data_IF_835583424648
#
_entry.id   IF_835583424648
#
_cell.length_a   1.000
_cell.length_b   1.000
_cell.length_c   1.000
_cell.angle_alpha   90.00
_cell.angle_beta   90.00
_cell.angle_gamma   90.00
#
_symmetry.space_group_name_H-M   'P 1'
#
loop_
_entity.id
_entity.type
_entity.pdbx_description
1 polymer ?
#
# COMPACT_ATOMS: atom_id res chain seq x y z
N UNK A 1 -18.00 18.94 8.69
CA UNK A 1 -16.82 18.28 8.59
C UNK A 1 -16.00 18.27 7.62
N UNK A 2 -14.64 18.01 6.91
CA UNK A 2 -14.16 17.50 5.66
C UNK A 2 -14.42 15.99 6.22
N UNK A 3 -14.98 15.77 4.85
CA UNK A 3 -15.45 13.95 4.60
C UNK A 3 -13.90 13.25 5.14
N UNK A 4 -14.14 12.30 5.99
CA UNK A 4 -12.64 11.53 6.36
C UNK A 4 -12.85 10.60 5.10
N UNK A 5 -13.51 10.59 4.01
CA UNK A 5 -12.90 9.94 2.99
C UNK A 5 -11.93 9.82 1.66
N UNK A 6 -11.38 8.77 2.01
CA UNK A 6 -9.96 8.95 1.10
C UNK A 6 -10.62 8.75 -0.03
N UNK A 7 -10.40 10.55 -0.94
CA UNK A 7 -11.25 11.17 -2.28
C UNK A 7 -9.74 10.50 -3.55
N UNK A 8 -8.60 10.32 -2.93
CA UNK A 8 -7.39 9.97 -4.03
C UNK A 8 -7.18 9.02 -3.59
N UNK A 9 -7.53 8.14 -3.03
CA UNK A 9 -6.87 6.80 -2.36
C UNK A 9 -6.16 7.33 -1.34
N UNK A 10 -6.01 8.46 -0.99
CA UNK A 10 -5.63 8.82 0.54
C UNK A 10 -6.96 9.65 1.16
N UNK A 11 -6.40 10.44 2.10
CA UNK A 11 -7.23 11.43 2.35
C UNK A 11 -6.10 12.53 2.76
N UNK A 12 -5.97 13.33 2.10
CA UNK A 12 -5.13 14.60 2.24
C UNK A 12 -5.54 15.69 3.56
N UNK A 13 -6.66 15.64 3.91
CA UNK A 13 -7.28 16.32 5.20
C UNK A 13 -6.89 15.65 6.43
N UNK A 14 -6.71 14.30 6.19
CA UNK A 14 -6.14 13.21 7.63
C UNK A 14 -4.66 13.60 7.69
N UNK A 15 -4.01 13.57 6.45
CA UNK A 15 -2.39 13.88 6.41
C UNK A 15 -2.13 15.16 6.80
N UNK A 16 -2.59 16.38 6.27
CA UNK A 16 -2.40 17.56 6.60
C UNK A 16 -2.52 17.54 8.62
N UNK A 17 -3.71 17.19 9.20
CA UNK A 17 -4.20 17.70 10.06
C UNK A 17 -3.00 16.88 10.51
N UNK A 18 -2.19 15.88 10.67
CA UNK A 18 -0.99 15.13 11.05
C UNK A 18 0.22 15.82 11.33
N UNK A 19 0.47 15.90 9.54
CA UNK A 19 1.86 16.76 9.35
C UNK A 19 2.03 18.03 9.16
N UNK A 20 0.78 18.72 9.00
CA UNK A 20 0.69 20.00 8.73
C UNK A 20 0.70 20.29 7.54
N UNK A 21 -0.22 21.22 6.39
CA UNK A 21 -0.56 21.11 4.75
C UNK A 21 1.02 21.38 3.86
N UNK A 22 1.52 22.53 4.52
CA UNK A 22 3.18 22.24 4.12
C UNK A 22 3.92 20.96 3.77
N UNK A 23 3.83 19.65 4.22
CA UNK A 23 4.36 18.82 4.25
C UNK A 23 3.19 17.40 3.46
N UNK A 24 2.44 18.12 3.05
CA UNK A 24 1.55 17.04 2.28
C UNK A 24 2.17 15.61 1.05
N UNK A 25 2.03 17.36 0.53
CA UNK A 25 3.37 16.63 -0.78
C UNK A 25 4.00 16.21 -1.10
N UNK A 26 5.00 16.29 -0.11
CA UNK A 26 6.56 15.63 0.28
C UNK A 26 5.70 14.37 0.71
N UNK A 27 4.95 13.98 2.04
CA UNK A 27 4.74 12.59 2.38
C UNK A 27 4.40 11.92 1.26
N UNK A 28 3.17 12.66 0.77
CA UNK A 28 2.78 11.57 -0.75
C UNK A 28 3.81 11.11 -1.41
N UNK A 29 4.67 11.79 -2.03
CA UNK A 29 6.00 11.50 -2.88
C UNK A 29 6.57 10.15 -2.41
N UNK A 30 7.05 10.61 -0.72
CA UNK A 30 7.41 9.39 -0.42
C UNK A 30 7.01 7.93 -0.17
N UNK A 31 5.36 8.46 0.00
CA UNK A 31 4.68 7.33 -0.06
C UNK A 31 4.44 6.41 -1.50
N UNK A 32 4.43 7.39 -2.75
CA UNK A 32 4.41 6.86 -3.75
C UNK A 32 5.43 5.97 -4.24
N UNK A 33 6.74 6.18 -3.50
CA UNK A 33 7.95 5.45 -3.57
C UNK A 33 7.97 4.34 -3.20
N UNK A 34 6.89 4.23 -1.64
CA UNK A 34 7.12 3.32 -0.98
C UNK A 34 5.86 1.85 -1.81
N UNK A 35 5.08 2.69 -2.29
CA UNK A 35 4.20 1.77 -3.03
C UNK A 35 4.74 1.59 -4.17
N UNK A 36 5.34 2.06 -4.97
CA UNK A 36 6.44 1.80 -6.39
C UNK A 36 6.93 0.43 -5.86
N UNK A 37 7.93 0.83 -4.50
CA UNK A 37 8.80 -0.97 -4.58
C UNK A 37 8.01 -1.85 -4.72
N UNK A 38 7.00 -1.97 -4.15
CA UNK A 38 5.69 -3.17 -4.06
C UNK A 38 5.12 -3.84 -5.53
N UNK A 39 5.05 -2.23 -6.01
CA UNK A 39 4.60 -2.82 -7.52
C UNK A 39 5.50 -3.43 -8.49
N UNK A 40 6.55 -2.90 -8.04
CA UNK A 40 7.87 -3.76 -8.85
C UNK A 40 8.72 -4.93 -8.20
N UNK A 41 8.16 -5.17 -7.03
CA UNK A 41 8.47 -6.20 -6.22
C UNK A 41 8.35 -7.67 -7.08
N UNK A 42 9.41 -8.54 -7.70
CA UNK A 42 8.86 -9.33 -8.61
C UNK A 42 8.29 -10.48 -7.61
N UNK A 43 7.47 -11.45 -8.56
CA UNK A 43 6.88 -12.23 -7.73
C UNK A 43 7.45 -13.25 -6.96
N UNK A 44 7.22 -13.41 -5.89
CA UNK A 44 7.90 -14.57 -5.03
C UNK A 44 8.05 -15.65 -5.01
N UNK A 45 9.12 -16.00 -5.63
CA UNK A 45 9.59 -17.54 -5.79
C UNK A 45 9.11 -18.03 -4.22
N UNK A 46 8.95 -19.44 -3.54
CA UNK A 46 8.40 -19.98 -2.66
C UNK A 46 9.79 -20.55 -1.46
N UNK A 47 11.64 -19.41 -2.00
CA UNK A 47 12.16 -19.56 -0.79
C UNK A 47 13.31 -18.03 -0.89
N UNK A 48 13.11 -17.34 -2.00
CA UNK A 48 13.97 -16.36 -2.05
C UNK A 48 13.72 -14.53 -1.92
N UNK A 49 12.75 -14.56 -1.83
CA UNK A 49 12.09 -13.59 -1.44
C UNK A 49 10.99 -13.13 -0.31
N UNK A 50 10.46 -14.39 -0.02
CA UNK A 50 8.75 -13.79 0.80
C UNK A 50 9.47 -13.06 2.51
N UNK A 51 10.42 -13.48 3.03
CA UNK A 51 10.55 -12.13 3.96
C UNK A 51 10.51 -11.08 3.73
N UNK A 52 11.48 -10.84 2.48
CA UNK A 52 11.35 -8.90 2.12
C UNK A 52 9.50 -8.77 1.41
N UNK A 53 9.61 -9.45 0.94
CA UNK A 53 7.96 -9.61 0.65
C UNK A 53 6.96 -8.73 1.81
N UNK A 54 7.31 -9.76 3.21
CA UNK A 54 6.43 -9.50 3.81
C UNK A 54 7.02 -8.03 4.43
N UNK A 55 7.62 -7.78 4.90
CA UNK A 55 8.60 -6.59 5.21
C UNK A 55 8.29 -5.44 4.27
N UNK A 56 7.82 -5.70 3.12
CA UNK A 56 7.37 -4.58 2.16
C UNK A 56 5.85 -4.60 2.20
N UNK A 57 5.18 -5.64 2.65
CA UNK A 57 3.65 -5.30 3.31
C UNK A 57 3.72 -4.73 4.38
N UNK A 58 4.23 -5.10 4.96
CA UNK A 58 4.62 -4.32 6.53
C UNK A 58 4.87 -2.85 6.33
N UNK A 59 5.73 -2.03 5.62
CA UNK A 59 6.05 -0.87 5.49
C UNK A 59 4.72 -0.37 4.45
N UNK A 60 4.27 -1.46 3.52
CA UNK A 60 3.21 -0.24 3.12
C UNK A 60 2.09 -0.35 3.67
N UNK A 61 1.40 -1.30 5.01
CA UNK A 61 0.37 -1.18 6.01
C UNK A 61 0.95 0.00 6.91
N UNK A 62 2.03 0.26 7.45
CA UNK A 62 2.22 0.99 8.31
C UNK A 62 2.02 2.81 7.04
N UNK A 63 3.24 2.79 6.54
CA UNK A 63 2.78 4.03 5.44
C UNK A 63 1.43 4.53 4.93
N UNK A 64 0.30 3.78 4.80
CA UNK A 64 -1.03 3.84 3.98
C UNK A 64 -1.95 4.19 5.15
N UNK A 65 -1.37 3.71 6.46
CA UNK A 65 -2.47 4.12 7.64
C UNK A 65 -2.04 5.49 8.05
N UNK A 66 -0.64 5.94 7.89
CA UNK A 66 -0.34 7.71 7.96
C UNK A 66 -0.80 8.70 6.62
N UNK A 67 -0.64 8.13 5.88
CA UNK A 67 -1.28 9.34 5.10
C UNK A 67 -3.25 9.02 4.47
N UNK A 68 -3.74 8.03 5.33
CA UNK A 68 -5.25 7.94 5.69
C UNK A 68 -5.78 6.51 4.67
N UNK A 69 -5.14 6.54 3.86
CA UNK A 69 -5.18 5.58 2.85
C UNK A 69 -5.62 4.22 3.13
N UNK A 70 -6.36 3.98 4.37
CA UNK A 70 -6.95 2.83 5.43
C UNK A 70 -7.09 1.72 4.75
N UNK A 71 -7.92 1.94 3.72
CA UNK A 71 -8.56 0.43 3.10
C UNK A 71 -7.13 -0.29 2.37
N UNK A 72 -6.19 0.58 2.13
CA UNK A 72 -5.03 -0.20 1.23
C UNK A 72 -4.03 -0.51 2.63
N UNK A 73 -3.98 -0.11 3.53
CA UNK A 73 -3.26 -0.81 5.13
C UNK A 73 -3.80 -1.84 5.60
N UNK A 74 -5.08 -1.56 5.89
CA UNK A 74 -6.02 -3.00 6.22
C UNK A 74 -5.80 -4.33 5.10
N UNK A 75 -5.90 -3.93 3.87
CA UNK A 75 -5.79 -5.55 2.94
C UNK A 75 -3.94 -5.72 3.45
N UNK A 76 -2.91 -4.87 3.45
CA UNK A 76 -1.78 -5.20 2.89
C UNK A 76 -1.47 -5.77 4.65
N UNK A 77 -2.21 -5.29 5.72
CA UNK A 77 -2.10 -6.14 7.08
C UNK A 77 -2.56 -7.61 6.51
N UNK A 78 -3.40 -8.02 6.03
CA UNK A 78 -4.01 -9.07 5.83
C UNK A 78 -3.56 -9.91 5.12
N UNK A 79 -2.72 -9.74 3.87
CA UNK A 79 -1.48 -10.32 3.04
C UNK A 79 -0.57 -10.52 3.76
N UNK A 80 -0.07 -9.50 4.86
CA UNK A 80 0.87 -9.85 5.68
C UNK A 80 0.80 -11.12 6.76
N UNK A 81 -0.14 -10.75 7.35
CA UNK A 81 -1.21 -11.99 8.23
C UNK A 81 -0.59 -13.42 7.55
N UNK A 82 -1.76 -13.16 6.48
CA UNK A 82 -1.61 -14.55 5.76
C UNK A 82 -0.46 -15.28 5.21
N UNK A 83 0.83 -14.42 4.51
CA UNK A 83 1.88 -14.47 4.69
C UNK A 83 2.66 -15.78 5.67
N UNK A 84 2.63 -15.01 6.99
CA UNK A 84 3.39 -15.64 7.80
C UNK A 84 2.93 -17.04 8.26
N UNK A 85 1.45 -17.18 8.30
CA UNK A 85 0.87 -18.42 8.17
C UNK A 85 1.32 -19.31 6.89
N UNK A 86 1.56 -19.07 5.77
CA UNK A 86 2.46 -19.57 4.72
C UNK A 86 3.30 -20.10 5.28
N UNK A 87 4.41 -19.66 5.62
CA UNK A 87 5.82 -19.77 6.24
C UNK A 87 6.04 -20.79 6.88
N UNK A 88 5.07 -20.66 7.97
CA UNK A 88 5.39 -21.65 9.08
C UNK A 88 4.66 -23.18 9.06
N UNK A 89 3.85 -23.57 7.76
CA UNK A 89 2.84 -24.69 7.51
C UNK A 89 3.44 -25.47 6.32
N UNK A 90 2.84 -26.33 6.22
CA UNK A 90 3.21 -27.82 5.12
C UNK A 90 1.86 -27.21 4.68
N UNK A 91 1.69 -26.12 4.11
CA UNK A 91 0.17 -25.46 3.56
C UNK A 91 -0.19 -25.79 1.77
N UNK A 92 -1.04 -26.12 1.69
CA UNK A 92 -1.11 -26.94 0.35
C UNK A 92 -1.39 -25.94 -0.85
N UNK A 93 -1.09 -26.18 -1.87
CA UNK A 93 -0.40 -25.50 -3.26
C UNK A 93 -2.35 -24.35 -3.38
N UNK A 94 -3.25 -25.02 -2.65
CA UNK A 94 -4.01 -23.91 -3.39
C UNK A 94 -4.46 -22.40 -2.41
N UNK A 95 -3.89 -23.04 -1.17
CA UNK A 95 -4.13 -21.47 -0.39
C UNK A 95 -2.98 -20.34 -0.61
N UNK A 96 -1.20 -20.96 -1.03
CA UNK A 96 -0.78 -19.94 -1.66
C UNK A 96 -1.25 -19.22 -2.79
N UNK A 97 -1.61 -20.20 -3.80
CA UNK A 97 -2.37 -19.89 -5.34
C UNK A 97 -3.09 -18.48 -5.03
N UNK A 98 -4.16 -18.81 -4.40
CA UNK A 98 -5.16 -17.56 -3.31
C UNK A 98 -4.64 -16.95 -2.76
N UNK A 99 -3.30 -16.82 -2.06
CA UNK A 99 -2.60 -15.84 -1.49
C UNK A 99 -2.40 -14.62 -2.43
N UNK A 100 -1.78 -15.53 -4.03
CA UNK A 100 -0.90 -15.08 -5.31
C UNK A 100 -1.73 -13.89 -5.46
N UNK A 101 -3.01 -14.74 -5.92
CA UNK A 101 -3.98 -14.01 -6.70
C UNK A 101 -4.66 -12.72 -5.73
N UNK A 102 -4.62 -12.60 -4.59
CA UNK A 102 -5.15 -11.42 -3.52
C UNK A 102 -4.07 -10.56 -3.42
N UNK A 103 -2.69 -11.13 -3.85
CA UNK A 103 -1.33 -9.98 -3.63
C UNK A 103 -1.21 -9.41 -5.34
N UNK A 104 -2.33 -9.61 -5.94
CA UNK A 104 -2.59 -9.39 -7.18
C UNK A 104 -3.41 -8.17 -7.45
N UNK A 105 -4.35 -8.45 -7.22
CA UNK A 105 -5.61 -7.79 -6.92
C UNK A 105 -4.93 -6.33 -6.08
N UNK A 106 -4.28 -7.00 -5.09
CA UNK A 106 -3.89 -5.69 -3.91
C UNK A 106 -2.46 -4.46 -5.06
N UNK A 107 -2.19 -5.35 -6.12
CA UNK A 107 -0.66 -4.75 -6.83
C UNK A 107 -1.67 -3.66 -7.45
N UNK A 108 -3.07 -4.57 -8.25
CA UNK A 108 -4.06 -3.62 -9.08
C UNK A 108 -4.30 -1.77 -8.16
N UNK A 109 -5.14 -2.59 -7.07
CA UNK A 109 -5.87 -1.63 -6.30
C UNK A 109 -4.82 -0.87 -6.06
N UNK A 110 -3.56 -0.31 -5.75
CA UNK A 110 -2.21 0.03 -5.52
C UNK A 110 -2.27 0.95 -6.87
N UNK A 111 -1.90 0.32 -7.75
CA UNK A 111 -1.91 1.03 -9.30
C UNK A 111 -2.86 1.99 -9.19
N UNK A 112 -4.45 1.81 -9.09
CA UNK A 112 -5.52 2.84 -9.53
C UNK A 112 -5.04 3.94 -8.31
N UNK A 113 -4.71 4.04 -7.22
CA UNK A 113 -4.52 4.52 -6.23
C UNK A 113 -3.51 5.68 -6.63
N UNK A 114 -2.10 5.18 -7.37
CA UNK A 114 -1.24 5.97 -7.58
C UNK A 114 -1.24 7.24 -8.89
N UNK A 115 -2.36 6.46 -9.76
CA UNK A 115 -3.34 7.40 -11.00
C UNK A 115 -3.91 8.55 -10.05
N UNK A 116 -4.79 8.42 -9.42
CA UNK A 116 -5.48 9.35 -8.64
C UNK A 116 -4.25 10.38 -7.88
N UNK A 117 -3.88 9.66 -7.12
CA UNK A 117 -2.44 10.47 -6.34
C UNK A 117 -1.68 11.24 -7.00
N UNK A 118 -1.20 10.71 -7.92
CA UNK A 118 -0.88 11.58 -9.41
C UNK A 118 -1.48 12.89 -9.76
N UNK A 119 -2.63 12.57 -10.17
CA UNK A 119 -3.68 13.88 -10.57
C UNK A 119 -3.67 14.46 -9.17
N UNK A 120 -4.06 14.15 -7.90
CA UNK A 120 -3.79 15.41 -7.30
C UNK A 120 -2.11 16.42 -7.00
N UNK A 121 -1.36 15.73 -7.35
CA UNK A 121 0.00 16.48 -7.55
C UNK A 121 -0.04 17.17 -8.38
N UNK A 122 -0.72 17.37 -9.70
CA UNK A 122 -0.65 17.78 -10.24
C UNK A 122 -1.66 18.76 -10.61
N UNK A 123 -2.26 18.90 -9.61
CA UNK A 123 -3.24 19.88 -9.39
C UNK A 123 -2.52 21.25 -8.08
N UNK A 124 -1.81 20.31 -7.22
CA UNK A 124 -0.86 21.39 -6.34
C UNK A 124 0.54 22.18 -6.47
N UNK A 125 0.84 21.59 -8.13
CA UNK A 125 2.38 21.88 -8.53
C UNK A 125 1.67 22.76 -9.82
N UNK A 126 -0.04 22.87 -9.80
CA UNK A 126 -0.46 24.50 -10.65
C UNK A 126 0.18 25.62 -9.92
N UNK A 127 0.47 26.84 -10.63
CA UNK A 127 0.62 28.07 -10.31
C UNK A 127 -0.38 28.97 -10.11
#
# INVERSE_FOLDING_TARGET
MPTNEAIYGFSPNVLASTVGEDYVVEIMREYLNTVNVLLNFPQPTPQEHESELILCLHTIKSASLMVGASKAGKWAASLEKNAYCLQDSQVGSVERAEWEQDLDNFKAYLASNVEKINQYLLHQDAP
#
